data_IF_802246579191
#
_entry.id   IF_802246579191
#
_cell.length_a   1.000
_cell.length_b   1.000
_cell.length_c   1.000
_cell.angle_alpha   90.00
_cell.angle_beta   90.00
_cell.angle_gamma   90.00
#
_symmetry.space_group_name_H-M   'P 1'
#
loop_
_entity.id
_entity.type
_entity.pdbx_description
1 polymer ?
#
# COMPACT_ATOMS: atom_id res chain seq x y z
N UNK A 1 20.61 33.89 12.49
CA UNK A 1 19.64 32.98 11.87
C UNK A 1 18.90 31.49 12.54
N UNK A 2 18.03 31.19 12.67
CA UNK A 2 17.57 29.79 13.60
C UNK A 2 18.08 28.90 12.34
N UNK A 3 18.94 28.11 12.50
CA UNK A 3 19.06 26.84 11.47
C UNK A 3 18.43 25.58 12.09
N UNK A 4 17.94 24.91 11.27
CA UNK A 4 17.27 23.67 11.76
C UNK A 4 18.51 22.69 11.03
N UNK A 5 18.49 21.40 12.24
CA UNK A 5 19.45 20.28 11.59
C UNK A 5 18.40 18.94 11.45
N UNK A 6 18.82 19.05 10.32
CA UNK A 6 18.33 17.90 9.45
C UNK A 6 19.08 16.13 9.18
N UNK A 7 19.09 15.17 9.18
CA UNK A 7 19.83 13.69 9.59
C UNK A 7 19.45 13.98 7.36
N UNK A 8 20.62 13.81 6.68
CA UNK A 8 20.22 13.18 5.53
C UNK A 8 21.61 12.04 5.17
N UNK A 9 20.94 11.40 4.65
CA UNK A 9 21.61 9.47 4.32
C UNK A 9 22.51 9.84 3.22
N UNK A 10 23.64 9.54 2.95
CA UNK A 10 24.36 9.53 1.73
C UNK A 10 23.85 7.55 1.17
N UNK A 11 24.48 7.73 0.12
CA UNK A 11 24.11 6.45 -0.96
C UNK A 11 24.44 5.34 -0.17
N UNK A 12 25.67 5.42 0.97
CA UNK A 12 25.89 4.13 1.95
C UNK A 12 24.95 4.16 2.87
N UNK A 13 24.16 4.83 3.25
CA UNK A 13 22.76 5.16 4.44
C UNK A 13 24.02 5.78 5.88
N UNK A 14 24.80 5.97 5.40
CA UNK A 14 25.25 7.33 6.51
C UNK A 14 25.12 8.70 7.05
N UNK A 15 24.25 8.91 8.21
CA UNK A 15 23.70 10.39 8.43
C UNK A 15 24.21 11.44 8.31
N UNK A 16 24.65 12.43 8.23
CA UNK A 16 25.30 13.52 7.75
C UNK A 16 24.19 14.62 8.37
N UNK A 17 24.95 15.69 9.34
CA UNK A 17 23.90 17.00 9.72
C UNK A 17 23.86 17.83 7.92
N UNK A 18 23.13 18.27 7.61
CA UNK A 18 23.01 19.90 6.75
C UNK A 18 22.03 20.69 7.69
N UNK A 19 22.41 21.54 7.62
CA UNK A 19 22.00 22.83 8.23
C UNK A 19 20.78 23.63 7.01
N UNK A 20 19.69 23.87 7.21
CA UNK A 20 18.93 23.92 6.72
C UNK A 20 17.69 25.30 7.07
N UNK A 21 17.50 26.10 6.46
CA UNK A 21 17.15 27.64 6.69
C UNK A 21 15.59 27.29 7.29
N UNK A 22 14.65 28.34 7.58
CA UNK A 22 13.40 28.21 8.16
C UNK A 22 12.74 28.10 7.33
N UNK A 23 12.95 28.56 6.13
CA UNK A 23 11.78 28.41 4.49
C UNK A 23 12.15 27.26 4.38
N UNK A 24 13.24 26.76 4.16
CA UNK A 24 13.64 25.14 3.69
C UNK A 24 12.91 24.25 4.64
N UNK A 25 13.10 24.50 5.48
CA UNK A 25 12.32 23.29 7.06
C UNK A 25 10.75 23.57 6.45
N UNK A 26 10.11 24.92 6.39
CA UNK A 26 8.50 25.10 6.11
C UNK A 26 8.51 24.16 4.49
N UNK A 27 8.98 24.52 3.98
CA UNK A 27 9.00 23.37 2.50
C UNK A 27 8.74 21.97 3.10
N UNK A 28 9.86 21.61 3.19
CA UNK A 28 10.16 19.88 3.74
C UNK A 28 8.72 19.27 4.55
N UNK A 29 8.16 20.01 5.84
CA UNK A 29 7.05 19.66 6.14
C UNK A 29 6.09 19.91 5.48
N UNK A 30 5.52 21.10 4.42
CA UNK A 30 4.53 20.97 3.80
C UNK A 30 4.29 19.81 3.05
N UNK A 31 5.34 19.53 2.10
CA UNK A 31 5.87 18.07 1.23
C UNK A 31 5.41 16.88 1.80
N UNK A 32 6.18 16.85 3.33
CA UNK A 32 5.79 15.19 4.02
C UNK A 32 4.39 15.31 4.16
N UNK A 33 3.39 16.49 4.76
CA UNK A 33 2.72 16.44 4.69
C UNK A 33 1.72 15.98 3.63
N UNK A 34 1.83 16.68 2.42
CA UNK A 34 1.05 16.05 0.99
C UNK A 34 1.57 14.57 1.32
N UNK A 35 2.68 14.21 1.29
CA UNK A 35 3.20 12.78 0.89
C UNK A 35 2.12 11.76 1.88
N UNK A 36 1.95 12.31 2.95
CA UNK A 36 1.24 11.85 4.15
C UNK A 36 -0.20 11.63 3.47
N UNK A 37 -0.49 12.22 3.16
CA UNK A 37 -2.42 12.81 2.70
C UNK A 37 -2.06 11.62 1.42
N UNK A 38 -1.26 11.60 0.58
CA UNK A 38 -1.38 10.48 -0.74
C UNK A 38 -1.15 9.20 -0.33
N UNK A 39 -0.14 8.86 0.72
CA UNK A 39 -0.03 7.80 1.65
C UNK A 39 -1.33 6.59 1.84
N UNK A 40 -1.98 7.74 2.99
CA UNK A 40 -3.38 7.39 3.89
C UNK A 40 -4.44 7.70 3.04
N UNK A 41 -4.39 7.92 1.73
CA UNK A 41 -5.95 8.10 0.53
C UNK A 41 -5.18 6.45 -0.01
N UNK A 42 -4.27 5.94 -0.74
CA UNK A 42 -3.84 5.00 -1.54
C UNK A 42 -3.81 3.77 -0.15
N UNK A 43 -3.98 3.86 1.02
CA UNK A 43 -3.68 2.71 1.96
C UNK A 43 -5.50 2.40 1.88
N UNK A 44 -6.30 3.43 2.22
CA UNK A 44 -7.66 3.72 2.40
C UNK A 44 -8.38 2.97 1.51
N UNK A 45 -7.85 2.83 -0.14
CA UNK A 45 -8.59 2.42 -1.43
C UNK A 45 -7.96 0.68 -1.14
N UNK A 46 -6.71 0.53 -0.79
CA UNK A 46 -6.21 -0.58 -0.23
C UNK A 46 -7.23 -1.62 0.53
N UNK A 47 -7.80 -0.98 1.58
CA UNK A 47 -8.46 -1.40 2.69
C UNK A 47 -10.09 -1.38 2.15
N UNK A 48 -10.34 -0.60 1.33
CA UNK A 48 -11.90 -0.51 0.55
C UNK A 48 -12.15 -1.94 0.20
N UNK A 49 -11.05 -2.08 -1.09
CA UNK A 49 -10.42 -2.72 -2.04
C UNK A 49 -10.59 -4.27 -1.34
N UNK A 50 -10.18 -4.49 -0.51
CA UNK A 50 -10.07 -6.09 0.27
C UNK A 50 -11.65 -6.09 1.17
N UNK A 51 -12.31 -5.06 1.95
CA UNK A 51 -12.97 -5.24 2.19
C UNK A 51 -14.46 -5.29 1.48
N UNK A 52 -14.57 -4.58 0.27
CA UNK A 52 -15.50 -5.21 -0.65
C UNK A 52 -15.30 -6.39 -1.11
N UNK A 53 -14.27 -7.07 -1.79
CA UNK A 53 -14.31 -8.28 -2.18
C UNK A 53 -14.44 -10.09 -0.88
N UNK A 54 -14.24 -9.46 0.28
CA UNK A 54 -14.23 -10.12 1.48
C UNK A 54 -16.13 -9.88 2.07
N UNK A 55 -16.94 -8.96 1.28
CA UNK A 55 -18.53 -8.90 1.39
C UNK A 55 -19.21 -10.36 0.80
N UNK A 56 -20.01 -11.08 1.20
CA UNK A 56 -20.19 -12.36 0.63
C UNK A 56 -20.75 -12.00 -0.27
N UNK A 57 -21.47 -11.49 -0.78
CA UNK A 57 -22.53 -11.34 -1.99
C UNK A 57 -21.11 -11.22 -2.92
N UNK A 58 -20.05 -10.76 -3.23
CA UNK A 58 -19.11 -10.91 -4.00
C UNK A 58 -18.24 -11.39 -4.07
N UNK A 59 -17.82 -12.29 -2.54
CA UNK A 59 -17.54 -13.54 -2.87
C UNK A 59 -18.09 -14.96 -3.52
N UNK A 60 -19.51 -14.83 -3.53
CA UNK A 60 -20.21 -15.74 -4.11
C UNK A 60 -20.82 -15.39 -5.60
N UNK A 61 -20.85 -14.32 -6.20
CA UNK A 61 -20.60 -13.98 -7.72
C UNK A 61 -19.39 -14.23 -8.51
N UNK A 62 -18.08 -14.27 -7.22
CA UNK A 62 -16.73 -14.46 -7.74
C UNK A 62 -16.46 -15.94 -7.95
N UNK A 63 -17.16 -16.58 -6.63
CA UNK A 63 -16.65 -17.88 -6.96
C UNK A 63 -17.72 -18.44 -8.29
N UNK A 64 -19.03 -17.95 -8.78
CA UNK A 64 -19.59 -18.60 -9.87
C UNK A 64 -19.06 -18.14 -10.95
N UNK A 65 -18.49 -16.80 -11.41
CA UNK A 65 -17.84 -16.53 -12.32
C UNK A 65 -16.11 -17.17 -12.71
N UNK A 66 -15.68 -17.74 -11.31
CA UNK A 66 -14.72 -17.99 -11.64
C UNK A 66 -14.65 -19.43 -12.12
N UNK A 67 -15.81 -20.26 -11.42
CA UNK A 67 -16.02 -21.70 -11.54
C UNK A 67 -16.38 -21.85 -13.23
N UNK A 68 -16.80 -20.34 -13.60
CA UNK A 68 -17.47 -20.61 -15.29
C UNK A 68 -16.04 -20.38 -16.31
N UNK A 69 -14.98 -19.98 -15.56
CA UNK A 69 -13.85 -19.84 -15.72
C UNK A 69 -12.79 -20.81 -15.99
N UNK A 70 -12.88 -22.20 -15.03
CA UNK A 70 -12.05 -23.11 -14.52
C UNK A 70 -10.53 -22.02 -13.96
N UNK A 71 -11.12 -21.46 -13.32
CA UNK A 71 -9.68 -20.18 -12.22
C UNK A 71 -10.11 -20.70 -11.06
N UNK A 72 -8.51 -21.16 -10.38
CA UNK A 72 -7.98 -21.67 -9.26
C UNK A 72 -8.62 -20.65 -8.48
N UNK A 73 -9.64 -21.51 -7.26
CA UNK A 73 -10.44 -20.85 -6.10
C UNK A 73 -9.27 -20.96 -4.75
N UNK A 74 -9.64 -19.85 -3.61
CA UNK A 74 -10.33 -18.35 -4.04
C UNK A 74 -9.40 -17.54 -3.97
N UNK A 75 -9.38 -16.10 -4.51
CA UNK A 75 -8.70 -15.08 -4.17
C UNK A 75 -8.90 -14.48 -2.44
N UNK A 76 -7.82 -15.25 -1.92
CA UNK A 76 -7.86 -14.76 -0.24
C UNK A 76 -6.80 -13.27 0.01
N UNK A 77 -7.34 -12.45 0.26
CA UNK A 77 -6.87 -11.04 0.91
C UNK A 77 -6.81 -10.71 2.19
N UNK A 78 -5.67 -10.36 2.79
CA UNK A 78 -5.43 -10.41 3.94
C UNK A 78 -6.08 -8.99 4.36
N UNK A 79 -6.60 -8.54 5.38
CA UNK A 79 -7.27 -7.27 6.23
C UNK A 79 -5.89 -6.45 6.89
N UNK A 80 -5.85 -5.53 6.73
CA UNK A 80 -5.26 -5.05 7.63
C UNK A 80 -5.97 -4.54 8.96
N UNK A 81 -4.40 -4.40 10.11
CA UNK A 81 -5.61 -4.91 11.41
C UNK A 81 -4.67 -3.69 12.20
N UNK A 82 -5.27 -2.79 12.84
CA UNK A 82 -4.54 -1.52 13.48
C UNK A 82 -3.63 -1.47 14.17
N UNK A 83 -4.17 -2.74 15.21
CA UNK A 83 -3.00 -3.46 16.16
C UNK A 83 -1.97 -3.88 15.63
N UNK A 84 -1.77 -4.78 14.88
CA UNK A 84 -0.83 -5.33 14.17
C UNK A 84 0.32 -4.44 13.54
N UNK A 85 1.41 -4.43 13.28
CA UNK A 85 2.13 -3.11 12.85
C UNK A 85 2.87 -3.89 11.56
N UNK A 86 2.52 -4.98 11.45
CA UNK A 86 3.25 -5.80 10.40
C UNK A 86 1.73 -5.95 9.36
N UNK A 87 0.24 -6.01 9.39
CA UNK A 87 -0.78 -6.15 9.14
C UNK A 87 -1.23 -5.36 7.56
N UNK A 88 -0.38 -4.25 7.68
CA UNK A 88 -0.41 -3.16 6.21
C UNK A 88 0.71 -4.04 4.93
N UNK A 89 1.76 -4.36 5.94
CA UNK A 89 2.66 -5.31 4.70
C UNK A 89 2.14 -6.27 4.37
N UNK A 90 1.11 -7.21 5.21
CA UNK A 90 0.45 -8.81 4.95
C UNK A 90 -0.75 -8.39 3.94
N UNK A 91 -1.03 -6.98 4.22
CA UNK A 91 -1.70 -6.93 3.19
C UNK A 91 -1.70 -6.11 1.93
N UNK A 92 -0.52 -5.79 1.72
CA UNK A 92 -0.10 -4.95 0.37
C UNK A 92 0.33 -6.46 -0.17
N UNK A 93 1.30 -7.10 0.07
CA UNK A 93 1.84 -8.72 -0.35
C UNK A 93 0.48 -9.28 -0.79
N UNK A 94 -0.49 -9.68 -0.07
CA UNK A 94 -1.63 -10.51 -0.82
C UNK A 94 -2.61 -9.74 -1.94
N UNK A 95 -2.59 -8.00 -2.17
CA UNK A 95 -2.89 -7.16 -3.06
C UNK A 95 -1.72 -7.85 -3.87
N UNK A 96 -0.75 -7.50 -3.95
CA UNK A 96 0.45 -7.47 -5.21
C UNK A 96 0.82 -8.68 -5.60
N UNK A 97 0.72 -9.88 -4.73
CA UNK A 97 0.91 -10.84 -5.38
C UNK A 97 -0.38 -11.79 -6.36
N UNK A 98 -1.88 -11.04 -5.89
CA UNK A 98 -2.82 -11.48 -7.03
C UNK A 98 -3.66 -10.22 -7.63
N UNK A 99 -2.62 -9.68 -8.10
CA UNK A 99 -3.03 -8.14 -8.76
C UNK A 99 -3.76 -8.37 -10.15
N UNK A 100 -3.28 -9.87 -11.33
CA UNK A 100 -3.92 -9.70 -12.64
C UNK A 100 -5.38 -10.17 -12.17
N UNK A 101 -5.46 -11.10 -11.41
CA UNK A 101 -7.16 -11.91 -10.77
C UNK A 101 -7.45 -10.64 -9.75
N UNK A 102 -7.20 -9.69 -9.23
CA UNK A 102 -7.92 -8.33 -8.54
C UNK A 102 -8.29 -7.52 -9.66
N UNK A 103 -7.58 -7.10 -10.59
CA UNK A 103 -7.95 -6.39 -11.80
C UNK A 103 -9.28 -7.17 -12.23
N UNK A 104 -9.11 -8.26 -13.09
CA UNK A 104 -10.66 -8.62 -13.29
C UNK A 104 -11.67 -9.22 -12.66
N UNK A 105 -11.31 -9.00 -11.38
CA UNK A 105 -12.61 -9.01 -10.34
C UNK A 105 -12.42 -7.57 -10.09
N UNK A 106 -12.04 -6.40 -10.02
CA UNK A 106 -13.01 -5.15 -9.88
C UNK A 106 -13.54 -4.96 -11.29
N UNK A 107 -12.92 -5.38 -12.41
CA UNK A 107 -13.53 -4.65 -13.72
C UNK A 107 -14.94 -5.69 -14.10
N UNK A 108 -15.14 -6.89 -13.40
CA UNK A 108 -15.97 -8.06 -13.64
C UNK A 108 -17.88 -7.54 -12.62
N UNK A 109 -16.78 -6.85 -11.54
CA UNK A 109 -17.88 -7.03 -10.47
C UNK A 109 -17.91 -5.71 -9.85
N UNK A 110 -17.21 -4.83 -9.55
CA UNK A 110 -16.77 -3.92 -8.92
C UNK A 110 -17.94 -2.42 -9.80
N UNK A 111 -17.40 -2.94 -11.33
CA UNK A 111 -17.60 -1.86 -12.14
C UNK A 111 -16.66 -0.76 -11.97
N UNK A 112 -15.48 -1.52 -11.78
CA UNK A 112 -14.09 -0.01 -11.25
C UNK A 112 -14.59 0.95 -10.42
N UNK A 113 -15.85 0.64 -9.90
CA UNK A 113 -16.09 2.48 -8.94
C UNK A 113 -15.17 1.93 -7.20
N UNK A 114 -13.96 0.37 -7.13
CA UNK A 114 -13.19 0.65 -6.34
C UNK A 114 -11.74 0.01 -7.24
N UNK A 115 -10.86 0.65 -7.76
CA UNK A 115 -9.81 0.22 -8.45
C UNK A 115 -8.62 1.13 -8.35
N UNK A 116 -7.32 0.47 -7.72
CA UNK A 116 -5.78 0.82 -7.55
C UNK A 116 -5.20 1.18 -9.46
N UNK A 117 -4.95 2.33 -9.59
CA UNK A 117 -4.47 2.39 -10.60
C UNK A 117 -3.11 2.14 -11.10
N UNK A 118 -2.33 1.89 -12.13
CA UNK A 118 -1.09 1.22 -12.52
C UNK A 118 0.03 1.65 -11.90
N UNK A 119 -0.37 3.62 -11.74
CA UNK A 119 0.98 3.69 -10.98
C UNK A 119 0.76 3.50 -9.14
N UNK A 120 -0.44 3.69 -8.87
CA UNK A 120 -0.63 3.54 -7.54
C UNK A 120 -0.28 2.03 -7.42
N UNK A 121 -0.56 1.00 -8.01
CA UNK A 121 0.22 -0.71 -7.90
C UNK A 121 1.61 -0.16 -7.69
N UNK A 122 2.84 0.66 -8.59
CA UNK A 122 4.20 0.86 -8.76
C UNK A 122 4.59 1.21 -7.60
N UNK A 123 3.64 2.51 -7.06
CA UNK A 123 4.02 3.09 -5.52
C UNK A 123 3.86 2.04 -4.39
N UNK A 124 2.65 0.81 -4.59
CA UNK A 124 2.27 0.16 -3.38
C UNK A 124 3.94 -0.90 -3.61
N UNK A 125 4.04 -1.60 -4.63
CA UNK A 125 5.64 -2.00 -4.79
C UNK A 125 6.79 -1.85 -4.60
N UNK A 126 7.42 -0.56 -4.21
CA UNK A 126 8.20 0.53 -3.56
C UNK A 126 7.88 0.35 -2.46
N UNK A 127 6.55 0.47 -1.59
CA UNK A 127 6.76 0.49 -0.18
C UNK A 127 6.35 -0.98 0.28
N UNK A 128 6.11 -1.91 -0.56
CA UNK A 128 6.57 -3.25 0.16
C UNK A 128 7.69 -3.60 0.02
N UNK A 129 8.35 -3.01 -0.76
CA UNK A 129 10.26 -3.73 -1.14
C UNK A 129 10.96 -2.74 0.32
N UNK A 130 10.54 -1.58 0.65
CA UNK A 130 10.87 -0.81 2.01
C UNK A 130 10.18 -1.42 3.00
N UNK A 131 9.28 -1.84 2.90
CA UNK A 131 8.65 -2.47 4.51
C UNK A 131 9.47 -3.87 4.72
N UNK A 132 9.71 -4.42 3.72
CA UNK A 132 10.09 -6.12 3.13
C UNK A 132 11.60 -6.46 4.40
N UNK A 133 12.53 -5.76 4.63
CA UNK A 133 13.70 -5.36 5.54
C UNK A 133 13.19 -5.73 7.02
N UNK A 134 12.08 -4.92 7.27
CA UNK A 134 11.54 -4.49 8.51
C UNK A 134 10.77 -5.90 8.93
N UNK A 135 10.05 -6.12 7.94
CA UNK A 135 9.15 -7.30 8.42
C UNK A 135 10.06 -8.62 8.49
N UNK A 136 10.99 -8.87 7.51
CA UNK A 136 11.93 -10.09 7.70
C UNK A 136 12.96 -9.92 8.77
N UNK A 137 13.47 -8.80 9.35
CA UNK A 137 13.98 -8.90 10.54
C UNK A 137 13.52 -9.11 12.00
N UNK A 138 11.99 -8.82 11.62
CA UNK A 138 11.33 -9.02 12.88
C UNK A 138 10.05 -10.35 13.19
N UNK A 139 10.70 -11.41 11.91
CA UNK A 139 10.05 -12.70 12.40
C UNK A 139 10.87 -13.41 13.73
N UNK A 140 10.19 -13.18 14.85
CA UNK A 140 10.31 -13.93 16.31
C UNK A 140 8.83 -14.43 16.39
#
# INVERSE_FOLDING_TARGET
MNHFLINEYDSNGKSKDKQISREEAGHIESVNLIKKKILKKILTKCKELVSSIRYSELTRLLKQKQESFNLNYPIKLVKAVPTRWNSTYDMLDSILVKKDELLLVVKILLSNKIYITEVEFVFLSELYNLLKPLKDLMNF
#
